data_IF_671552673687
#
_entry.id   IF_671552673687
#
_cell.length_a   1.000
_cell.length_b   1.000
_cell.length_c   1.000
_cell.angle_alpha   90.00
_cell.angle_beta   90.00
_cell.angle_gamma   90.00
#
_symmetry.space_group_name_H-M   'P 1'
#
loop_
_entity.id
_entity.type
_entity.pdbx_description
1 polymer ?
#
# COMPACT_ATOMS: atom_id res chain seq x y z
N UNK A 1 9.24 28.62 10.23
CA UNK A 1 8.49 27.78 11.20
C UNK A 1 8.34 28.49 12.55
N UNK A 2 7.05 28.42 13.21
CA UNK A 2 7.06 28.38 13.89
C UNK A 2 6.64 27.10 15.26
N UNK A 3 6.88 26.85 16.26
CA UNK A 3 6.76 25.78 17.17
C UNK A 3 6.31 26.15 18.49
N UNK A 4 4.93 25.47 19.05
CA UNK A 4 4.79 26.16 20.70
C UNK A 4 4.33 24.89 21.11
N UNK A 5 3.99 25.04 22.41
CA UNK A 5 2.84 24.52 23.16
C UNK A 5 1.78 24.46 23.14
N UNK A 6 0.99 23.67 22.27
CA UNK A 6 -0.53 23.86 23.03
C UNK A 6 -1.03 23.00 24.03
N UNK A 7 -2.38 23.20 24.25
CA UNK A 7 -3.21 22.60 25.62
C UNK A 7 -4.54 21.99 25.20
N UNK A 8 -4.87 20.88 25.59
CA UNK A 8 -5.82 20.47 25.14
C UNK A 8 -6.91 20.34 23.93
N UNK A 9 -5.92 20.16 22.94
CA UNK A 9 -6.31 20.84 21.80
C UNK A 9 -6.83 19.06 20.86
N UNK A 10 -5.84 17.75 21.46
CA UNK A 10 -5.85 16.19 21.53
C UNK A 10 -7.09 16.09 22.18
N UNK A 11 -7.42 16.36 23.31
CA UNK A 11 -7.94 15.85 24.44
C UNK A 11 -6.91 15.30 25.77
N UNK A 12 -5.57 15.56 25.82
CA UNK A 12 -4.71 15.04 26.26
C UNK A 12 -3.85 16.52 26.84
N UNK A 13 -2.55 16.44 27.96
CA UNK A 13 -1.74 17.29 28.55
C UNK A 13 -1.24 18.45 27.55
N UNK A 14 -0.13 18.97 27.57
CA UNK A 14 0.29 19.78 26.87
C UNK A 14 1.20 19.23 25.86
N UNK A 15 1.01 19.64 24.26
CA UNK A 15 1.79 18.78 22.91
C UNK A 15 2.40 19.68 22.52
N UNK A 16 3.32 19.65 21.31
CA UNK A 16 3.98 20.44 20.56
C UNK A 16 3.28 20.42 19.52
N UNK A 17 3.20 21.43 18.74
CA UNK A 17 2.75 21.83 17.62
C UNK A 17 3.76 22.80 16.80
N UNK A 18 3.57 22.67 15.25
CA UNK A 18 4.13 23.13 14.63
C UNK A 18 3.51 24.24 13.72
N UNK A 19 3.84 25.20 12.61
CA UNK A 19 3.62 25.36 11.42
C UNK A 19 4.49 26.15 10.83
N UNK A 20 4.29 26.02 9.10
CA UNK A 20 5.61 26.26 8.21
C UNK A 20 5.26 27.57 7.87
N UNK A 21 6.04 28.33 7.63
CA UNK A 21 5.45 29.89 6.44
C UNK A 21 6.63 29.89 5.59
N UNK A 22 6.05 30.68 4.75
CA UNK A 22 7.07 31.07 3.38
C UNK A 22 8.07 32.45 3.86
N UNK A 23 9.08 32.98 2.80
CA UNK A 23 9.53 34.25 3.14
C UNK A 23 8.85 35.30 3.30
N UNK A 24 7.39 35.38 2.70
CA UNK A 24 6.40 36.38 3.00
C UNK A 24 5.63 36.03 4.13
N UNK A 25 6.01 35.45 5.11
CA UNK A 25 5.01 34.87 6.14
C UNK A 25 3.75 34.36 5.97
N UNK A 26 3.43 33.80 4.70
CA UNK A 26 2.27 32.78 4.55
C UNK A 26 2.52 31.26 4.97
N UNK A 27 1.41 30.80 5.83
CA UNK A 27 1.16 29.77 5.72
C UNK A 27 2.27 28.85 4.96
N UNK A 28 2.61 27.67 5.03
CA UNK A 28 2.44 26.91 4.22
C UNK A 28 2.22 25.35 5.15
N UNK A 29 1.32 24.69 4.07
CA UNK A 29 0.73 23.75 4.58
C UNK A 29 -0.38 23.78 5.98
N UNK A 30 -0.79 22.97 6.26
CA UNK A 30 -1.65 23.12 8.17
C UNK A 30 -0.42 23.08 8.95
N UNK A 31 -1.37 23.33 10.35
CA UNK A 31 -0.58 23.11 11.33
C UNK A 31 -0.54 21.54 11.77
N UNK A 32 0.66 21.06 12.25
CA UNK A 32 0.61 20.04 12.74
C UNK A 32 0.93 19.49 13.58
N UNK A 33 1.08 18.84 14.51
CA UNK A 33 1.71 17.78 16.04
C UNK A 33 3.15 16.46 15.86
N UNK A 34 3.79 17.43 16.73
CA UNK A 34 5.34 17.13 15.98
C UNK A 34 5.12 15.94 17.15
N UNK A 35 5.03 15.95 18.55
CA UNK A 35 5.03 14.77 19.14
C UNK A 35 4.15 13.47 18.55
N UNK A 36 4.92 11.84 18.73
CA UNK A 36 3.75 11.36 18.27
C UNK A 36 3.81 10.52 19.85
N UNK A 37 4.49 10.76 21.32
CA UNK A 37 4.42 10.77 22.53
C UNK A 37 3.08 11.47 22.92
N UNK A 38 1.95 11.35 23.43
CA UNK A 38 0.55 12.45 23.53
C UNK A 38 0.41 12.31 25.18
N UNK A 39 1.29 11.10 25.89
CA UNK A 39 0.68 10.73 27.58
C UNK A 39 1.64 11.97 28.15
N UNK A 40 1.33 12.59 29.17
CA UNK A 40 2.25 13.51 29.86
C UNK A 40 2.30 14.88 29.25
N UNK A 41 3.43 14.99 30.30
CA UNK A 41 3.93 16.65 29.82
C UNK A 41 4.58 16.56 28.69
N UNK A 42 4.10 17.35 27.73
CA UNK A 42 5.52 17.40 26.32
C UNK A 42 5.71 19.15 26.41
N UNK A 43 7.03 19.96 26.83
CA UNK A 43 7.19 21.04 27.05
C UNK A 43 8.82 21.81 26.29
N UNK A 44 8.85 22.27 26.40
CA UNK A 44 10.27 22.86 25.43
C UNK A 44 10.15 23.21 24.31
N UNK A 45 9.60 22.87 23.44
CA UNK A 45 9.76 22.77 22.15
C UNK A 45 11.12 23.78 21.23
N UNK A 46 11.83 23.18 20.76
CA UNK A 46 12.97 24.13 19.93
C UNK A 46 13.07 23.83 18.80
N UNK A 47 13.59 24.48 17.60
CA UNK A 47 13.70 24.08 16.07
C UNK A 47 15.03 24.65 15.81
N UNK A 48 15.51 24.01 14.85
CA UNK A 48 16.66 24.24 14.26
C UNK A 48 17.03 23.96 12.66
N UNK A 49 17.18 24.87 11.48
CA UNK A 49 17.16 24.50 10.26
C UNK A 49 18.51 23.97 9.86
N UNK A 50 18.24 23.06 9.12
CA UNK A 50 19.24 22.11 8.51
C UNK A 50 19.99 22.36 7.45
N UNK A 51 21.64 22.51 6.74
CA UNK A 51 21.58 22.90 5.46
C UNK A 51 20.90 22.49 4.60
N UNK A 52 20.46 21.35 4.39
CA UNK A 52 19.74 20.66 3.18
C UNK A 52 18.04 21.62 3.22
N UNK A 53 17.75 22.42 3.16
CA UNK A 53 16.41 23.11 3.95
C UNK A 53 15.71 22.24 5.17
N UNK A 54 15.64 21.18 5.27
CA UNK A 54 14.71 20.63 6.59
C UNK A 54 14.96 21.47 7.87
N UNK A 55 14.59 20.85 8.98
CA UNK A 55 14.54 21.44 9.89
C UNK A 55 14.58 20.34 11.05
N UNK A 56 15.13 19.91 12.08
CA UNK A 56 14.91 19.25 13.54
C UNK A 56 14.11 19.94 14.76
N UNK A 57 13.15 19.73 15.38
CA UNK A 57 12.16 20.46 16.40
C UNK A 57 12.85 19.08 17.80
N UNK A 58 13.05 20.24 18.69
CA UNK A 58 13.41 18.93 19.82
C UNK A 58 11.95 19.28 20.94
N UNK A 59 11.83 18.19 22.09
CA UNK A 59 11.20 18.89 23.23
C UNK A 59 11.21 17.89 24.41
N UNK A 60 11.01 18.27 25.57
CA UNK A 60 11.25 17.85 27.07
C UNK A 60 9.60 17.18 26.69
N UNK A 61 9.90 15.18 27.29
CA UNK A 61 8.68 14.67 27.13
C UNK A 61 8.83 14.14 28.74
N UNK A 62 7.16 14.23 29.94
CA UNK A 62 7.45 13.95 31.47
C UNK A 62 7.19 11.98 31.47
N UNK A 63 6.91 11.76 31.32
CA UNK A 63 6.36 10.38 31.67
C UNK A 63 7.37 8.95 31.39
N UNK A 64 8.22 9.47 31.68
CA UNK A 64 9.29 8.32 31.09
C UNK A 64 9.09 7.28 30.44
N UNK A 65 9.11 8.16 29.26
CA UNK A 65 8.97 7.06 27.45
C UNK A 65 10.06 6.48 27.34
N UNK A 66 11.23 6.96 28.23
CA UNK A 66 12.66 6.21 27.79
C UNK A 66 12.93 4.89 29.05
N UNK A 67 11.56 4.97 30.08
CA UNK A 67 12.06 4.50 31.54
C UNK A 67 12.39 5.43 32.10
N UNK A 68 12.63 6.74 31.99
CA UNK A 68 13.05 8.07 32.79
C UNK A 68 12.58 8.60 32.92
N UNK A 69 12.15 9.55 33.96
CA UNK A 69 11.14 10.59 34.43
C UNK A 69 11.05 11.44 33.12
N UNK A 70 12.19 12.44 33.03
CA UNK A 70 12.20 13.26 31.59
C UNK A 70 13.48 12.99 30.69
N UNK A 71 13.00 13.09 29.67
CA UNK A 71 13.64 13.24 28.20
C UNK A 71 13.73 14.14 27.28
N UNK A 72 14.71 14.21 26.55
CA UNK A 72 14.51 15.08 25.49
C UNK A 72 14.87 14.59 24.06
N UNK A 73 13.48 15.29 23.49
CA UNK A 73 13.32 13.99 22.61
C UNK A 73 13.10 14.55 20.86
N UNK A 74 13.78 14.27 19.68
CA UNK A 74 13.47 15.21 18.54
C UNK A 74 13.15 14.74 17.48
N UNK A 75 12.12 15.07 16.74
CA UNK A 75 11.95 15.20 14.69
C UNK A 75 12.78 15.83 13.90
N UNK A 76 13.23 15.00 13.14
CA UNK A 76 13.86 15.52 11.96
C UNK A 76 12.68 15.95 10.49
N UNK A 77 12.93 16.56 10.45
CA UNK A 77 12.31 16.99 8.87
C UNK A 77 12.77 17.53 7.93
N UNK A 78 12.51 16.96 6.42
CA UNK A 78 13.08 17.71 5.64
C UNK A 78 12.26 18.96 5.31
N UNK A 79 12.76 19.00 4.12
CA UNK A 79 12.87 20.70 3.56
C UNK A 79 10.78 20.87 3.34
N UNK A 80 10.17 19.69 3.17
CA UNK A 80 8.67 20.05 2.81
C UNK A 80 8.03 19.99 4.17
N UNK A 81 8.56 19.50 5.00
CA UNK A 81 8.06 19.52 6.42
C UNK A 81 7.28 18.35 6.99
N UNK A 82 7.64 17.27 5.84
CA UNK A 82 7.86 15.46 6.30
C UNK A 82 8.86 15.02 7.32
N UNK A 83 8.26 14.25 7.84
CA UNK A 83 9.96 13.09 9.14
C UNK A 83 10.77 12.66 7.64
N UNK A 84 11.88 13.28 8.04
CA UNK A 84 12.83 12.53 7.23
C UNK A 84 13.06 11.41 6.94
N UNK A 85 13.42 10.92 5.87
CA UNK A 85 13.76 9.46 5.17
C UNK A 85 14.16 8.22 6.33
N UNK A 86 13.41 7.33 7.09
CA UNK A 86 14.35 6.24 8.00
C UNK A 86 14.32 4.98 7.56
N UNK A 87 14.99 4.47 7.59
CA UNK A 87 15.71 2.58 7.70
C UNK A 87 15.25 2.23 9.56
N UNK A 88 14.35 1.50 9.00
CA UNK A 88 13.85 0.51 10.60
C UNK A 88 13.95 -0.79 10.44
N UNK A 89 14.02 -1.28 11.58
CA UNK A 89 14.25 -3.17 11.29
C UNK A 89 13.80 -3.38 12.48
N UNK A 90 12.92 -4.47 12.05
CA UNK A 90 12.25 -5.17 13.51
C UNK A 90 13.44 -6.44 13.55
N UNK A 91 13.82 -7.06 13.04
CA UNK A 91 14.65 -8.17 12.87
C UNK A 91 14.13 -9.48 13.25
N UNK A 92 13.43 -10.17 14.55
CA UNK A 92 12.98 -11.36 14.93
C UNK A 92 11.79 -10.90 15.65
N UNK A 93 10.83 -11.40 15.97
CA UNK A 93 9.40 -11.74 16.40
C UNK A 93 8.42 -10.63 16.39
N UNK A 94 7.19 -10.84 16.96
CA UNK A 94 6.18 -9.56 15.72
C UNK A 94 6.23 -8.16 16.16
N UNK A 95 6.96 -7.31 15.39
CA UNK A 95 6.76 -5.67 15.48
C UNK A 95 5.75 -5.00 14.58
N UNK A 96 5.86 -3.52 14.47
CA UNK A 96 5.48 -2.48 14.72
C UNK A 96 5.96 -1.68 14.13
N UNK A 97 6.28 -1.25 12.77
CA UNK A 97 7.29 -0.59 12.35
C UNK A 97 6.30 0.49 11.83
N UNK A 98 6.93 1.89 11.52
CA UNK A 98 5.79 3.65 11.20
C UNK A 98 7.08 4.43 10.36
N UNK A 99 6.87 4.00 9.30
CA UNK A 99 7.89 5.16 8.41
C UNK A 99 7.40 6.76 8.81
N UNK A 100 6.14 7.21 8.58
CA UNK A 100 6.04 8.98 8.65
C UNK A 100 5.88 9.02 7.63
N UNK A 101 6.24 10.44 7.05
CA UNK A 101 5.58 10.82 5.62
C UNK A 101 6.58 11.51 4.46
N UNK A 102 8.32 10.60 5.23
CA UNK A 102 9.16 10.63 3.89
C UNK A 102 9.35 9.32 3.71
N UNK A 103 10.23 9.24 2.65
CA UNK A 103 10.47 7.84 1.56
C UNK A 103 11.20 7.20 2.40
N UNK A 104 10.52 6.09 3.31
CA UNK A 104 10.97 5.10 4.09
C UNK A 104 11.79 3.72 3.75
N UNK A 105 12.06 3.33 4.55
CA UNK A 105 12.51 1.49 4.42
C UNK A 105 12.12 1.01 5.51
N UNK A 106 11.05 0.18 5.54
CA UNK A 106 11.10 -0.89 6.98
C UNK A 106 11.08 -2.33 6.42
N UNK A 107 11.73 -2.36 7.34
CA UNK A 107 12.19 -4.42 7.32
C UNK A 107 11.50 -5.14 8.48
N UNK A 108 10.79 -5.49 8.26
CA UNK A 108 9.93 -6.77 9.28
C UNK A 108 10.86 -7.61 9.63
N UNK A 109 11.13 -8.69 9.25
CA UNK A 109 12.30 -9.30 9.68
C UNK A 109 11.88 -11.11 9.50
N UNK A 110 11.68 -11.76 10.70
CA UNK A 110 10.67 -12.50 10.75
C UNK A 110 10.05 -12.93 11.79
N UNK A 111 9.25 -13.51 11.94
CA UNK A 111 7.93 -13.78 12.28
C UNK A 111 6.71 -12.45 11.74
N UNK A 112 5.53 -12.53 12.36
CA UNK A 112 4.89 -11.92 12.19
C UNK A 112 4.41 -10.23 12.48
N UNK A 113 5.15 -9.17 11.06
CA UNK A 113 5.07 -7.77 11.71
C UNK A 113 3.70 -7.13 10.96
N UNK A 114 3.87 -6.33 11.67
CA UNK A 114 3.27 -4.92 11.54
C UNK A 114 4.16 -3.29 10.48
N UNK A 115 3.92 -3.30 9.23
CA UNK A 115 4.55 -2.25 8.32
C UNK A 115 3.58 -1.17 7.99
N UNK A 116 4.16 0.31 8.37
CA UNK A 116 2.97 1.13 7.71
C UNK A 116 4.17 2.47 7.63
N UNK A 117 4.12 2.88 5.88
CA UNK A 117 4.68 3.73 5.09
C UNK A 117 4.06 4.71 5.99
N UNK A 118 3.03 4.99 5.71
CA UNK A 118 1.90 5.95 5.88
C UNK A 118 1.86 7.47 4.80
N UNK A 119 3.53 8.05 4.68
CA UNK A 119 3.13 8.91 3.61
C UNK A 119 4.53 8.84 3.03
N UNK A 120 5.04 8.85 1.41
CA UNK A 120 6.23 9.11 0.59
C UNK A 120 6.64 8.02 0.18
N UNK A 121 7.31 7.80 -1.02
CA UNK A 121 7.40 6.80 -1.71
C UNK A 121 8.18 5.45 -1.25
N UNK A 122 7.80 4.84 -0.46
CA UNK A 122 7.84 3.87 1.11
C UNK A 122 8.36 2.19 -0.12
N UNK A 123 9.59 1.62 0.98
CA UNK A 123 9.72 0.27 0.46
C UNK A 123 9.66 -0.58 1.85
N UNK A 124 8.80 -1.00 1.45
CA UNK A 124 8.44 -2.22 3.00
C UNK A 124 8.75 -3.41 2.66
N UNK A 125 9.13 -4.49 3.15
CA UNK A 125 9.75 -5.97 3.22
C UNK A 125 9.16 -6.39 4.65
N UNK A 126 8.07 -7.66 4.55
CA UNK A 126 7.43 -7.93 5.82
C UNK A 126 8.84 -9.05 5.89
N UNK A 127 9.18 -10.22 4.86
CA UNK A 127 10.05 -11.42 5.44
C UNK A 127 9.48 -12.67 5.64
N UNK A 128 9.71 -13.32 6.78
CA UNK A 128 9.38 -14.87 6.78
C UNK A 128 8.29 -14.46 8.01
N UNK A 129 6.83 -14.91 7.78
CA UNK A 129 6.31 -14.93 8.78
C UNK A 129 4.73 -14.55 8.07
N UNK A 130 3.76 -14.74 8.37
CA UNK A 130 2.24 -13.70 7.93
C UNK A 130 2.55 -12.56 8.06
N UNK A 131 2.79 -11.57 7.67
CA UNK A 131 2.81 -10.30 7.24
C UNK A 131 1.80 -8.91 7.22
N UNK A 132 1.52 -8.15 7.91
CA UNK A 132 0.82 -7.11 7.23
C UNK A 132 1.58 -5.69 7.23
N UNK A 133 1.11 -5.24 5.46
CA UNK A 133 1.97 -4.44 4.86
C UNK A 133 1.26 -3.23 4.50
N UNK A 134 1.37 -1.92 4.77
CA UNK A 134 0.22 -0.62 4.33
C UNK A 134 1.19 0.60 3.78
N UNK A 135 1.26 0.81 2.68
CA UNK A 135 1.61 1.68 2.01
C UNK A 135 1.53 2.91 2.14
N UNK A 136 -0.01 3.24 1.96
CA UNK A 136 -0.48 4.51 2.92
C UNK A 136 -0.86 5.51 1.12
N UNK A 137 0.30 6.54 1.29
CA UNK A 137 0.35 7.70 0.20
C UNK A 137 1.44 7.61 -0.37
N UNK A 138 1.87 7.76 -2.14
CA UNK A 138 2.69 7.99 -2.60
C UNK A 138 2.89 6.96 -3.55
N UNK A 139 4.07 6.45 -4.34
CA UNK A 139 4.29 5.17 -5.05
C UNK A 139 5.09 4.78 -4.03
N UNK A 140 4.82 3.39 -3.63
CA UNK A 140 5.18 2.68 -2.72
C UNK A 140 5.69 1.27 -3.12
N UNK A 141 6.01 0.58 -2.80
CA UNK A 141 6.98 -0.97 -3.47
C UNK A 141 6.51 -1.72 -1.86
N UNK A 142 6.20 -2.41 -2.03
CA UNK A 142 5.54 -3.70 -1.14
C UNK A 142 5.89 -5.15 -1.21
N UNK A 143 6.86 -5.60 -0.17
CA UNK A 143 7.24 -6.76 -0.67
C UNK A 143 6.90 -8.12 0.82
N UNK A 144 5.87 -8.94 0.72
CA UNK A 144 5.20 -10.02 1.67
C UNK A 144 6.51 -11.08 2.07
N UNK A 145 7.18 -10.94 0.74
CA UNK A 145 8.20 -12.07 0.71
C UNK A 145 7.64 -14.05 1.27
N UNK A 146 7.60 -14.65 2.18
CA UNK A 146 7.21 -15.42 2.57
C UNK A 146 6.15 -15.38 3.71
N UNK A 147 5.45 -16.44 3.62
CA UNK A 147 3.90 -16.21 4.40
C UNK A 147 2.68 -16.37 4.08
N UNK A 148 1.48 -16.05 4.94
CA UNK A 148 0.71 -15.73 4.08
C UNK A 148 0.33 -14.08 4.53
N UNK A 149 0.42 -13.08 3.43
CA UNK A 149 0.80 -12.01 3.74
C UNK A 149 -0.32 -11.00 3.69
N UNK A 150 -0.63 -9.71 4.02
CA UNK A 150 -1.43 -9.07 3.41
C UNK A 150 -1.37 -7.70 3.11
N UNK A 151 -1.29 -7.17 1.93
CA UNK A 151 -0.49 -5.89 1.52
C UNK A 151 -1.43 -4.92 0.71
N UNK A 152 -1.04 -3.77 1.13
CA UNK A 152 -2.16 -2.56 0.49
C UNK A 152 -1.54 -1.21 0.02
N UNK A 153 -1.49 -0.52 -0.97
CA UNK A 153 -0.70 0.11 -1.58
C UNK A 153 -1.69 1.45 -0.73
N UNK A 154 -2.82 1.83 -1.58
CA UNK A 154 -3.54 2.86 -0.43
C UNK A 154 -3.42 4.21 -2.08
N UNK A 155 -2.91 5.26 -1.64
CA UNK A 155 -2.89 6.04 -2.64
C UNK A 155 -1.98 6.54 -3.33
N UNK A 156 -1.66 5.93 -5.27
CA UNK A 156 -0.73 6.45 -5.75
C UNK A 156 -0.44 5.02 -6.51
N UNK A 157 0.39 5.14 -7.15
CA UNK A 157 1.15 3.95 -8.42
C UNK A 157 2.22 3.47 -7.68
N UNK A 158 1.15 1.94 -7.28
CA UNK A 158 1.69 0.99 -6.14
C UNK A 158 2.45 -0.40 -6.82
N UNK A 159 3.51 -0.67 -5.99
CA UNK A 159 4.31 -2.47 -6.53
C UNK A 159 3.91 -2.95 -5.51
N UNK A 160 3.30 -4.19 -5.67
CA UNK A 160 2.89 -4.68 -4.32
C UNK A 160 3.28 -6.46 -5.05
N UNK A 161 4.19 -6.97 -4.24
CA UNK A 161 4.97 -8.74 -4.77
C UNK A 161 4.36 -9.59 -3.24
N UNK A 162 3.30 -10.24 -3.92
CA UNK A 162 3.24 -11.51 -2.53
C UNK A 162 4.52 -12.42 -1.95
N UNK A 163 4.83 -13.12 -2.63
CA UNK A 163 5.68 -13.68 -3.29
C UNK A 163 5.58 -15.17 -3.04
N UNK A 164 6.10 -15.57 -2.23
CA UNK A 164 5.39 -16.96 -1.48
C UNK A 164 4.53 -17.05 -0.36
N UNK A 165 3.14 -17.82 -0.89
CA UNK A 165 2.26 -17.54 0.20
C UNK A 165 1.09 -17.29 -0.19
N UNK A 166 -0.19 -17.88 0.33
CA UNK A 166 -1.58 -17.31 -0.24
C UNK A 166 -1.86 -15.97 0.33
N UNK A 167 -1.88 -15.26 -0.23
CA UNK A 167 -1.73 -13.90 -0.06
C UNK A 167 -2.44 -12.64 -0.75
N UNK A 168 -2.64 -11.70 -0.07
CA UNK A 168 -4.05 -10.98 -0.22
C UNK A 168 -3.10 -9.32 -0.58
N UNK A 169 -3.65 -9.03 -1.82
CA UNK A 169 -2.66 -7.53 -1.95
C UNK A 169 -3.70 -6.83 -2.65
N UNK A 170 -3.96 -5.31 -2.48
CA UNK A 170 -4.81 -4.27 -2.64
C UNK A 170 -4.01 -2.83 -2.90
N UNK A 171 -4.72 -3.26 -4.38
CA UNK A 171 -4.09 -1.70 -5.18
C UNK A 171 -4.83 -0.21 -4.21
N UNK A 172 -5.83 -0.33 -4.31
CA UNK A 172 -6.44 0.54 -4.06
C UNK A 172 -7.09 1.90 -5.07
N UNK A 173 -6.29 3.11 -5.11
CA UNK A 173 -6.48 3.94 -5.78
C UNK A 173 -5.42 4.35 -6.75
N UNK A 174 -5.71 4.44 -8.14
CA UNK A 174 -4.87 4.94 -9.25
C UNK A 174 -3.98 3.57 -9.91
N UNK A 175 -2.71 3.86 -10.54
CA UNK A 175 -2.56 2.44 -11.27
C UNK A 175 -1.45 1.63 -11.16
N UNK A 176 -1.69 0.85 -10.64
CA UNK A 176 -1.06 -0.49 -9.62
C UNK A 176 -0.40 -1.14 -10.47
N UNK A 177 0.07 -2.21 -9.60
CA UNK A 177 1.14 -3.59 -10.42
C UNK A 177 1.37 -4.60 -9.38
N UNK A 178 0.23 -5.39 -9.33
CA UNK A 178 0.09 -6.68 -8.14
C UNK A 178 1.10 -7.60 -8.56
N UNK A 179 1.67 -8.45 -7.98
CA UNK A 179 1.97 -10.13 -8.30
C UNK A 179 1.86 -10.84 -7.26
N UNK A 180 1.15 -11.96 -7.69
CA UNK A 180 0.47 -13.03 -6.25
C UNK A 180 1.82 -13.79 -5.84
N UNK A 181 2.16 -14.30 -7.14
CA UNK A 181 3.73 -15.34 -6.82
C UNK A 181 3.25 -16.76 -7.13
N UNK A 182 3.13 -17.44 -5.74
CA UNK A 182 3.25 -18.19 -5.63
C UNK A 182 2.09 -19.02 -4.58
N UNK A 183 1.48 -19.63 -4.72
CA UNK A 183 0.20 -19.94 -3.49
C UNK A 183 -1.05 -19.52 -4.60
N UNK A 184 -2.12 -19.52 -3.45
CA UNK A 184 -3.57 -18.95 -4.20
C UNK A 184 -3.67 -17.72 -3.15
N UNK A 185 -3.56 -17.17 -4.44
CA UNK A 185 -3.15 -15.60 -4.04
C UNK A 185 -4.60 -14.59 -4.21
N UNK A 186 -4.98 -13.80 -3.22
CA UNK A 186 -6.05 -13.07 -3.84
C UNK A 186 -5.49 -11.43 -4.50
N UNK A 187 -5.85 -11.17 -5.41
CA UNK A 187 -5.19 -9.55 -6.20
C UNK A 187 -6.95 -8.68 -6.05
N UNK A 188 -6.63 -7.45 -6.03
CA UNK A 188 -7.55 -6.52 -6.03
C UNK A 188 -7.37 -5.36 -6.48
N UNK A 189 -7.38 -4.58 -7.93
CA UNK A 189 -6.66 -3.59 -8.00
C UNK A 189 -7.03 -2.43 -7.76
N UNK A 190 -8.83 -2.15 -7.83
CA UNK A 190 -9.77 -1.12 -7.46
C UNK A 190 -9.54 0.06 -8.53
N UNK A 191 -9.44 1.50 -7.97
CA UNK A 191 -10.36 2.02 -9.16
C UNK A 191 -8.55 2.55 -9.64
N UNK A 192 -8.44 2.38 -11.24
CA UNK A 192 -7.34 2.70 -11.78
C UNK A 192 -7.01 2.00 -13.17
N UNK A 193 -6.17 2.21 -14.10
CA UNK A 193 -5.55 0.78 -14.59
C UNK A 193 -4.44 0.32 -14.71
N UNK A 194 -5.01 -0.92 -13.70
CA UNK A 194 -4.41 -2.10 -13.53
C UNK A 194 -3.31 -3.18 -13.84
N UNK A 195 -2.30 -3.73 -13.62
CA UNK A 195 -2.30 -4.74 -14.07
C UNK A 195 -1.94 -5.64 -12.69
N UNK A 196 -2.44 -7.01 -12.85
CA UNK A 196 -2.50 -7.74 -12.12
C UNK A 196 -1.93 -9.11 -12.51
N UNK A 197 -1.23 -9.80 -11.77
CA UNK A 197 -0.50 -11.03 -12.37
C UNK A 197 -0.73 -12.32 -10.85
N UNK A 198 -1.20 -13.54 -11.11
CA UNK A 198 -1.74 -14.34 -10.15
C UNK A 198 -0.53 -14.94 -9.98
N UNK A 199 -0.09 -16.10 -10.99
CA UNK A 199 1.17 -16.51 -10.95
C UNK A 199 1.10 -17.67 -11.22
N UNK A 200 1.09 -18.60 -9.95
CA UNK A 200 1.20 -19.93 -9.74
C UNK A 200 -0.09 -20.30 -8.98
N UNK A 201 -0.11 -21.51 -9.09
CA UNK A 201 -1.46 -21.92 -8.52
C UNK A 201 -3.15 -21.12 -8.92
N UNK A 202 -4.22 -21.30 -7.71
CA UNK A 202 -5.27 -21.26 -7.99
C UNK A 202 -5.65 -19.58 -7.50
N UNK A 203 -5.49 -18.65 -8.13
CA UNK A 203 -5.52 -17.46 -8.42
C UNK A 203 -7.06 -16.73 -8.01
N UNK A 204 -7.28 -15.45 -7.43
CA UNK A 204 -8.87 -14.82 -7.84
C UNK A 204 -8.16 -13.41 -8.07
N UNK A 205 -8.20 -12.84 -9.15
CA UNK A 205 -7.92 -11.30 -9.69
C UNK A 205 -8.95 -10.42 -10.00
N UNK A 206 -9.14 -9.48 -9.24
CA UNK A 206 -10.30 -7.91 -9.74
C UNK A 206 -9.76 -7.01 -10.21
N UNK A 207 -10.06 -6.21 -11.07
CA UNK A 207 -9.38 -5.42 -12.42
C UNK A 207 -9.99 -3.95 -11.34
N UNK A 208 -11.11 -4.44 -11.11
CA UNK A 208 -12.14 -2.88 -10.59
C UNK A 208 -12.79 -1.86 -10.96
N UNK A 209 -12.61 -1.01 -11.60
CA UNK A 209 -12.92 0.10 -12.31
C UNK A 209 -11.21 0.57 -12.80
N UNK A 210 -11.66 0.86 -14.19
CA UNK A 210 -10.60 1.37 -15.17
C UNK A 210 -10.66 0.25 -16.25
N UNK A 211 -9.22 0.25 -17.31
CA UNK A 211 -8.85 -0.43 -18.10
C UNK A 211 -7.96 -1.33 -17.92
N UNK A 212 -8.04 -2.73 -17.14
CA UNK A 212 -7.62 -3.57 -16.43
C UNK A 212 -6.59 -4.51 -17.72
N UNK A 213 -5.39 -5.05 -16.88
CA UNK A 213 -4.66 -6.09 -17.60
C UNK A 213 -4.53 -7.12 -16.39
N UNK A 214 -5.40 -8.29 -16.76
CA UNK A 214 -4.76 -9.32 -15.58
C UNK A 214 -4.35 -10.95 -16.29
N UNK A 215 -3.57 -10.94 -15.51
CA UNK A 215 -3.08 -12.61 -16.11
C UNK A 215 -2.66 -13.60 -14.51
N UNK A 216 -3.59 -15.06 -15.09
CA UNK A 216 -3.97 -15.77 -13.91
C UNK A 216 -2.44 -16.60 -14.00
N UNK A 217 -1.73 -16.69 -15.56
CA UNK A 217 -1.02 -18.14 -15.95
C UNK A 217 -0.96 -19.66 -15.51
N UNK A 218 -0.48 -19.76 -14.37
CA UNK A 218 -0.80 -21.38 -14.13
C UNK A 218 -1.57 -21.53 -13.43
N UNK A 219 -2.59 -22.45 -13.43
CA UNK A 219 -3.67 -22.01 -12.34
C UNK A 219 -5.13 -22.73 -13.09
N UNK A 220 -6.27 -23.25 -12.15
CA UNK A 220 -7.42 -22.98 -12.16
C UNK A 220 -7.45 -21.59 -11.88
N UNK A 221 -7.87 -20.24 -12.32
CA UNK A 221 -7.67 -19.48 -12.07
C UNK A 221 -9.54 -18.35 -12.12
N UNK A 222 -9.55 -17.28 -11.56
CA UNK A 222 -10.59 -16.56 -11.61
C UNK A 222 -9.95 -15.30 -11.72
N UNK A 223 -10.56 -14.86 -12.44
CA UNK A 223 -10.50 -13.21 -13.65
C UNK A 223 -11.77 -12.58 -14.08
N UNK A 224 -11.84 -11.56 -13.05
CA UNK A 224 -12.95 -10.53 -13.09
C UNK A 224 -12.21 -9.12 -13.57
N UNK A 225 -12.79 -8.40 -14.92
CA UNK A 225 -12.04 -7.30 -15.20
C UNK A 225 -13.20 -6.00 -14.20
N UNK A 226 -14.47 -6.44 -14.19
CA UNK A 226 -15.57 -5.40 -13.02
C UNK A 226 -15.99 -4.53 -14.25
N UNK A 227 -15.38 -3.36 -14.18
CA UNK A 227 -15.64 -2.18 -15.07
C UNK A 227 -14.51 -1.07 -15.79
N UNK A 228 -14.90 -1.24 -17.11
CA UNK A 228 -13.84 -0.34 -17.40
C UNK A 228 -13.44 -1.37 -19.35
N UNK A 229 -12.65 -0.82 -20.19
CA UNK A 229 -12.22 -1.88 -21.27
C UNK A 229 -10.91 -3.01 -21.15
N UNK A 230 -11.83 -4.27 -20.32
CA UNK A 230 -10.03 -4.74 -19.59
C UNK A 230 -9.74 -5.70 -20.90
N UNK A 231 -8.54 -6.75 -20.19
CA UNK A 231 -7.99 -7.38 -21.00
C UNK A 231 -7.74 -8.67 -19.90
N UNK A 232 -8.12 -9.95 -19.96
CA UNK A 232 -8.34 -10.55 -19.30
C UNK A 232 -7.43 -12.16 -19.77
N UNK A 233 -6.17 -13.05 -19.39
CA UNK A 233 -5.71 -14.05 -19.54
C UNK A 233 -5.27 -15.32 -18.92
N UNK A 234 -6.18 -16.18 -19.30
CA UNK A 234 -6.55 -17.06 -18.06
C UNK A 234 -4.77 -17.89 -18.19
N UNK A 235 -4.43 -18.55 -18.89
CA UNK A 235 -3.76 -19.37 -19.27
C UNK A 235 -2.98 -20.72 -19.59
N UNK A 236 -2.71 -21.61 -18.07
CA UNK A 236 -2.96 -22.85 -18.06
C UNK A 236 -3.63 -23.19 -17.35
N UNK A 237 -4.66 -23.93 -17.34
CA UNK A 237 -5.60 -25.01 -16.04
C UNK A 237 -6.79 -24.62 -16.87
N UNK A 238 -7.75 -25.07 -15.68
CA UNK A 238 -9.28 -24.69 -15.85
C UNK A 238 -9.99 -23.32 -15.69
N UNK A 239 -9.87 -22.23 -16.21
CA UNK A 239 -9.89 -20.96 -15.78
C UNK A 239 -11.23 -20.30 -15.99
N UNK A 240 -11.67 -19.59 -14.99
CA UNK A 240 -13.02 -18.44 -15.08
C UNK A 240 -12.63 -17.17 -15.14
N UNK A 241 -12.89 -16.31 -16.76
CA UNK A 241 -13.27 -15.10 -16.69
C UNK A 241 -14.40 -14.27 -16.70
N UNK A 242 -14.28 -13.13 -16.23
CA UNK A 242 -15.45 -12.42 -16.60
C UNK A 242 -14.92 -11.23 -16.44
N UNK A 243 -15.72 -10.36 -18.13
CA UNK A 243 -15.17 -9.32 -18.46
C UNK A 243 -15.99 -7.88 -17.49
N UNK A 244 -17.38 -8.39 -17.23
CA UNK A 244 -18.14 -7.49 -16.13
C UNK A 244 -18.74 -6.03 -17.27
N UNK A 245 -18.20 -4.86 -17.22
CA UNK A 245 -18.98 -4.01 -18.03
C UNK A 245 -17.87 -3.21 -18.69
N UNK A 246 -17.85 -2.84 -20.33
CA UNK A 246 -17.14 -2.27 -20.56
C UNK A 246 -17.27 -3.34 -22.22
N UNK A 247 -15.92 -2.82 -23.31
CA UNK A 247 -15.23 -3.82 -24.57
C UNK A 247 -14.16 -4.42 -23.96
N UNK A 248 -14.63 -5.70 -23.69
CA UNK A 248 -13.69 -6.36 -23.07
C UNK A 248 -12.94 -7.80 -23.96
N UNK A 249 -10.95 -7.88 -23.90
CA UNK A 249 -10.71 -8.61 -24.25
C UNK A 249 -10.38 -10.17 -23.53
N UNK A 250 -11.23 -11.58 -23.58
CA UNK A 250 -10.92 -12.38 -22.81
C UNK A 250 -10.27 -13.23 -23.86
N UNK A 251 -9.04 -14.23 -22.90
CA UNK A 251 -8.27 -15.24 -23.66
C UNK A 251 -8.19 -16.66 -22.31
N UNK A 252 -8.75 -17.93 -23.10
CA UNK A 252 -9.01 -18.61 -21.97
C UNK A 252 -7.33 -19.30 -21.83
N UNK A 253 -6.40 -18.89 -22.95
CA UNK A 253 -5.36 -19.68 -23.44
C UNK A 253 -5.52 -21.47 -23.45
N UNK A 254 -5.17 -22.02 -22.90
CA UNK A 254 -5.11 -23.97 -22.84
C UNK A 254 -5.89 -24.05 -21.71
N UNK A 255 -7.05 -24.99 -21.32
CA UNK A 255 -7.84 -25.40 -20.21
C UNK A 255 -9.34 -25.54 -20.95
N UNK A 256 -10.33 -26.10 -19.69
CA UNK A 256 -11.11 -25.86 -20.24
C UNK A 256 -12.24 -24.92 -19.60
N UNK A 257 -11.81 -23.92 -19.94
CA UNK A 257 -12.18 -22.59 -19.66
C UNK A 257 -14.13 -21.87 -19.82
N UNK A 258 -14.22 -20.91 -18.52
CA UNK A 258 -15.71 -20.37 -19.19
C UNK A 258 -14.85 -18.92 -19.00
N UNK A 259 -15.36 -18.05 -20.15
CA UNK A 259 -15.52 -16.76 -20.55
C UNK A 259 -17.02 -16.37 -20.61
N UNK A 260 -16.88 -15.12 -19.87
CA UNK A 260 -18.07 -14.25 -20.15
C UNK A 260 -17.78 -13.04 -20.44
N UNK A 261 -18.12 -12.44 -21.56
CA UNK A 261 -18.38 -11.08 -21.96
C UNK A 261 -18.68 -9.96 -20.86
N UNK A 262 -19.87 -10.27 -20.41
CA UNK A 262 -20.50 -9.50 -19.86
C UNK A 262 -21.35 -8.22 -20.33
N UNK A 263 -21.74 -6.85 -19.80
CA UNK A 263 -22.36 -5.51 -20.77
C UNK A 263 -20.86 -5.38 -21.82
N UNK A 264 -21.39 -5.46 -23.11
CA UNK A 264 -20.91 -4.31 -24.12
C UNK A 264 -20.33 -5.55 -25.23
N UNK A 265 -18.95 -5.12 -25.93
CA UNK A 265 -18.58 -5.35 -27.54
C UNK A 265 -17.12 -6.60 -27.07
N UNK A 266 -17.82 -7.81 -26.47
CA UNK A 266 -16.74 -8.45 -26.26
C UNK A 266 -15.93 -8.95 -27.45
N UNK A 267 -14.24 -9.27 -27.02
CA UNK A 267 -13.94 -10.68 -27.96
C UNK A 267 -13.26 -11.82 -26.68
N UNK A 268 -14.03 -12.64 -27.43
CA UNK A 268 -13.53 -13.84 -26.36
C UNK A 268 -12.95 -15.21 -27.56
N UNK A 269 -12.11 -15.28 -26.69
CA UNK A 269 -10.84 -16.46 -27.15
C UNK A 269 -10.78 -17.47 -26.51
N UNK A 270 -11.70 -18.42 -26.63
CA UNK A 270 -11.12 -20.09 -25.34
C UNK A 270 -9.98 -20.75 -25.76
N UNK A 271 -9.62 -20.41 -27.46
CA UNK A 271 -7.99 -21.11 -27.71
C UNK A 271 -8.19 -22.85 -27.62
N UNK A 272 -7.45 -23.19 -26.93
CA UNK A 272 -7.15 -24.28 -26.82
C UNK A 272 -7.82 -25.75 -25.26
N UNK A 273 -8.86 -25.85 -25.64
CA UNK A 273 -9.60 -27.04 -24.81
C UNK A 273 -10.87 -27.04 -25.24
N UNK A 274 -11.48 -27.45 -24.07
CA UNK A 274 -13.07 -27.86 -24.10
C UNK A 274 -14.17 -26.26 -23.00
N UNK A 275 -13.91 -25.42 -24.31
CA UNK A 275 -14.28 -23.75 -23.17
C UNK A 275 -16.11 -23.82 -23.70
N UNK A 276 -16.51 -22.73 -22.64
CA UNK A 276 -17.91 -22.41 -23.09
C UNK A 276 -17.99 -21.05 -22.79
N UNK A 277 -18.05 -20.22 -24.15
CA UNK A 277 -18.03 -18.73 -24.16
C UNK A 277 -19.08 -18.39 -24.41
N UNK A 278 -19.55 -17.17 -23.55
CA UNK A 278 -21.07 -16.52 -23.23
C UNK A 278 -20.57 -15.06 -23.13
N UNK A 279 -21.06 -14.60 -24.86
CA UNK A 279 -21.14 -13.17 -25.22
C UNK A 279 -22.08 -12.07 -23.97
N UNK A 280 -22.55 -11.58 -24.74
CA UNK A 280 -23.37 -10.50 -23.70
C UNK A 280 -24.64 -10.99 -23.44
N UNK A 281 -25.59 -10.54 -22.07
CA UNK A 281 -26.74 -10.68 -21.68
C UNK A 281 -27.66 -9.54 -21.99
N UNK A 282 -27.53 -9.13 -23.23
CA UNK A 282 -28.30 -8.08 -24.06
C UNK A 282 -30.20 -8.61 -24.39
N UNK A 283 -30.84 -8.62 -23.81
CA UNK A 283 -32.04 -8.93 -23.89
C UNK A 283 -32.79 -7.45 -24.17
#
# INVERSE_FOLDING_TARGET
MVIWTSYLQDGSSTDIYGQRFDSEGIAVGSEFQVNTYTTGIQSKPSTTALSDGGFVVTWESSDSQDGSSYGVYAHRYDSDGQTADQTINGATGNDILRGGSGADTLNGGADNDKLFGEGGDDRLYGGSGDDELDGGSGADMLNGESGEDILRGGEGNDVLFGLAGNDQLFGAEDNDKLYGGSGNDELDGGDGDDRLNGGNNQDILKGGLGDDFLLGEIGDDQLFGEGGDDSLYGGSGDDELDGGGGADMLNGESGADILRGGEGNDVLFGLAGNDQLFGAEDN
#
